data_IF_385696148002
#
_entry.id   IF_385696148002
#
_cell.length_a   1.000
_cell.length_b   1.000
_cell.length_c   1.000
_cell.angle_alpha   90.00
_cell.angle_beta   90.00
_cell.angle_gamma   90.00
#
_symmetry.space_group_name_H-M   'P 1'
#
loop_
_entity.id
_entity.type
_entity.pdbx_description
1 polymer ?
#
# COMPACT_ATOMS: atom_id res chain seq x y z
N UNK A 1 75.13 -19.88 56.24
CA UNK A 1 73.41 -19.41 56.41
C UNK A 1 73.42 -20.33 54.59
N UNK A 2 72.65 -20.84 54.01
CA UNK A 2 72.22 -21.22 53.04
C UNK A 2 70.97 -20.84 52.80
N UNK A 3 70.91 -19.75 51.30
CA UNK A 3 69.45 -19.23 51.01
C UNK A 3 68.46 -19.88 50.42
N UNK A 4 67.23 -20.36 50.76
CA UNK A 4 66.33 -21.12 49.72
C UNK A 4 66.07 -20.11 49.00
N UNK A 5 65.77 -20.40 47.65
CA UNK A 5 65.45 -19.73 46.31
C UNK A 5 63.56 -20.72 46.52
N UNK A 6 62.59 -20.18 46.30
CA UNK A 6 61.71 -21.04 45.97
C UNK A 6 61.14 -21.19 44.27
N UNK A 7 61.36 -22.43 43.37
CA UNK A 7 60.63 -22.48 42.55
C UNK A 7 59.29 -21.99 42.06
N UNK A 8 58.77 -21.17 41.57
CA UNK A 8 57.62 -20.93 41.13
C UNK A 8 57.06 -21.62 39.71
N UNK A 9 56.53 -22.53 40.36
CA UNK A 9 55.70 -23.69 39.24
C UNK A 9 54.28 -22.39 38.61
N UNK A 10 54.36 -22.96 36.94
CA UNK A 10 53.68 -21.72 36.62
C UNK A 10 52.27 -23.02 36.01
N UNK A 11 51.14 -23.34 36.35
CA UNK A 11 50.58 -23.95 36.04
C UNK A 11 49.81 -23.49 34.63
N UNK A 12 50.23 -23.72 33.48
CA UNK A 12 49.71 -23.33 32.63
C UNK A 12 48.13 -23.98 32.35
N UNK A 13 47.08 -23.42 32.42
CA UNK A 13 46.06 -24.33 32.02
C UNK A 13 45.59 -23.94 30.51
N UNK A 14 45.31 -24.79 30.01
CA UNK A 14 45.01 -24.66 28.11
C UNK A 14 43.39 -24.91 28.27
N UNK A 15 42.68 -23.61 28.06
CA UNK A 15 41.49 -23.91 27.90
C UNK A 15 41.21 -24.73 26.17
N UNK A 16 40.81 -25.34 26.22
CA UNK A 16 39.68 -26.17 24.97
C UNK A 16 38.58 -25.28 24.99
N UNK A 17 38.62 -24.11 23.18
CA UNK A 17 37.36 -23.87 22.94
C UNK A 17 36.99 -25.02 22.13
N UNK A 18 36.13 -25.25 22.67
CA UNK A 18 35.12 -26.03 22.02
C UNK A 18 34.24 -25.04 21.21
N UNK A 19 34.51 -25.08 19.78
CA UNK A 19 33.39 -24.76 18.42
C UNK A 19 32.53 -25.64 18.12
N UNK A 20 31.63 -24.98 18.71
CA UNK A 20 30.23 -25.89 18.50
C UNK A 20 29.80 -25.37 16.92
N UNK A 21 30.11 -26.48 16.20
CA UNK A 21 29.09 -25.97 14.29
C UNK A 21 27.47 -25.11 14.75
N UNK A 22 27.55 -23.83 14.38
CA UNK A 22 26.54 -23.61 14.06
C UNK A 22 25.50 -24.50 13.29
N UNK A 23 24.61 -24.66 13.86
CA UNK A 23 23.29 -25.50 12.94
C UNK A 23 23.39 -24.07 11.47
N UNK A 24 23.54 -24.48 10.46
CA UNK A 24 22.81 -23.64 9.42
C UNK A 24 21.84 -23.66 9.36
N UNK A 25 20.80 -22.82 9.60
CA UNK A 25 19.17 -23.04 9.48
C UNK A 25 18.91 -22.98 7.67
N UNK A 26 18.82 -24.28 7.07
CA UNK A 26 18.37 -24.06 5.54
C UNK A 26 17.21 -23.08 5.47
N UNK A 27 17.25 -22.22 4.55
CA UNK A 27 16.37 -21.20 4.36
C UNK A 27 14.78 -21.95 4.02
N UNK A 28 13.79 -21.48 4.57
CA UNK A 28 12.67 -22.07 4.53
C UNK A 28 12.10 -22.28 2.96
N UNK A 29 11.13 -23.70 2.81
CA UNK A 29 11.03 -23.51 1.32
C UNK A 29 10.25 -22.22 0.85
N UNK A 30 10.87 -21.58 -0.11
CA UNK A 30 9.68 -20.47 -0.46
C UNK A 30 8.81 -20.87 -1.28
N UNK A 31 7.42 -20.88 -0.62
CA UNK A 31 6.22 -21.55 -1.17
C UNK A 31 6.45 -20.50 -2.88
N UNK A 32 5.72 -21.60 -3.79
CA UNK A 32 6.42 -21.44 -4.77
C UNK A 32 5.10 -20.31 -5.71
N UNK A 33 3.63 -20.19 -4.87
CA UNK A 33 2.18 -19.88 -5.02
C UNK A 33 2.11 -19.12 -3.97
N UNK A 34 2.76 -17.48 -3.49
CA UNK A 34 2.11 -17.21 -2.30
C UNK A 34 0.56 -16.84 -2.61
N UNK A 35 -0.06 -17.07 -1.35
CA UNK A 35 -1.36 -16.40 -1.28
C UNK A 35 -2.05 -15.11 -1.85
N UNK A 36 -2.56 -14.80 -2.55
CA UNK A 36 -3.26 -13.09 -2.60
C UNK A 36 -4.34 -13.02 -2.57
N UNK A 37 -5.05 -12.00 -2.51
CA UNK A 37 -6.17 -11.75 -1.99
C UNK A 37 -6.51 -10.71 -3.19
N UNK A 38 -7.80 -10.28 -3.62
CA UNK A 38 -8.63 -9.39 -4.40
C UNK A 38 -8.93 -8.44 -3.24
N UNK A 39 -9.14 -7.14 -3.75
CA UNK A 39 -9.66 -5.76 -3.45
C UNK A 39 -10.00 -5.47 -4.15
N UNK A 40 -10.64 -4.09 -3.90
CA UNK A 40 -11.42 -3.10 -4.51
C UNK A 40 -11.20 -1.93 -4.07
N UNK A 41 -11.12 -0.74 -4.81
CA UNK A 41 -11.46 0.84 -3.99
C UNK A 41 -11.88 1.01 -5.09
N UNK A 42 -12.69 2.40 -4.18
CA UNK A 42 -13.49 3.30 -5.36
C UNK A 42 -13.79 4.73 -4.76
N UNK A 43 -14.13 5.52 -4.92
CA UNK A 43 -14.23 7.14 -4.70
C UNK A 43 -15.28 7.41 -4.42
N UNK A 44 -16.31 6.42 -4.32
CA UNK A 44 -17.67 6.53 -3.12
C UNK A 44 -18.23 5.17 -2.84
N UNK A 45 -18.71 5.46 -1.08
CA UNK A 45 -18.70 4.58 -0.50
C UNK A 45 -20.32 3.31 -1.19
N UNK A 46 -19.73 2.03 -1.02
CA UNK A 46 -20.94 1.63 -2.29
C UNK A 46 -22.30 1.48 -1.61
N UNK A 47 -22.35 1.61 0.02
CA UNK A 47 -23.81 1.40 0.76
C UNK A 47 -23.89 -0.24 1.20
N UNK A 48 -24.16 -0.38 2.74
CA UNK A 48 -24.28 -1.07 3.18
C UNK A 48 -24.97 -2.35 2.58
N UNK A 49 -26.09 -2.19 2.15
CA UNK A 49 -26.28 -3.09 1.13
C UNK A 49 -25.97 -3.89 0.35
N UNK A 50 -24.55 -3.41 0.14
CA UNK A 50 -23.94 -4.53 -1.73
C UNK A 50 -22.99 -4.96 -0.57
N UNK A 51 -22.37 -4.72 0.63
CA UNK A 51 -21.64 -5.20 1.41
C UNK A 51 -21.18 -7.13 1.19
N UNK A 52 -22.20 -7.71 1.28
CA UNK A 52 -22.55 -8.75 1.29
C UNK A 52 -22.21 -9.35 -0.09
N UNK A 53 -22.61 -8.73 -1.18
CA UNK A 53 -22.59 -9.19 -2.20
C UNK A 53 -21.11 -9.13 -2.59
N UNK A 54 -20.22 -7.74 -2.46
CA UNK A 54 -18.87 -7.51 -2.64
C UNK A 54 -17.63 -8.73 -2.21
N UNK A 55 -18.23 -9.24 -0.66
CA UNK A 55 -17.46 -9.59 -0.14
C UNK A 55 -17.17 -10.96 -0.19
N UNK A 56 -18.21 -11.60 -1.42
CA UNK A 56 -18.28 -13.11 -1.91
C UNK A 56 -17.45 -13.06 -2.91
N UNK A 57 -16.83 -11.84 -3.31
CA UNK A 57 -15.38 -11.65 -4.54
C UNK A 57 -14.19 -11.00 -3.44
N UNK A 58 -14.12 -9.66 -2.78
CA UNK A 58 -13.36 -9.36 -2.15
C UNK A 58 -12.94 -9.91 -1.07
N UNK A 59 -11.67 -9.59 -0.03
CA UNK A 59 -10.93 -9.44 0.73
C UNK A 59 -11.33 -8.38 1.39
N UNK A 60 -10.75 -7.36 1.13
CA UNK A 60 -10.42 -5.47 1.45
C UNK A 60 -11.47 -4.74 0.88
N UNK A 61 -11.22 -3.91 1.23
CA UNK A 61 -11.66 -2.60 0.69
C UNK A 61 -11.04 -0.99 0.62
N UNK A 62 -11.04 -0.05 -0.27
CA UNK A 62 -10.15 1.01 -0.14
C UNK A 62 -11.08 1.82 1.22
N UNK A 63 -10.44 2.81 1.94
CA UNK A 63 -11.23 3.44 2.80
C UNK A 63 -10.37 4.91 3.20
N UNK A 64 -11.22 5.30 2.84
CA UNK A 64 -10.70 7.15 2.22
C UNK A 64 -10.98 7.74 3.98
N UNK A 65 -9.95 8.43 4.09
CA UNK A 65 -9.81 9.05 5.18
C UNK A 65 -10.06 10.61 5.52
N UNK A 66 -10.20 10.92 3.91
CA UNK A 66 -10.74 12.24 3.74
C UNK A 66 -11.30 12.16 2.16
N UNK A 67 -11.44 13.39 2.01
CA UNK A 67 -12.36 13.39 0.60
C UNK A 67 -11.75 12.68 -0.61
N UNK A 68 -12.24 11.47 -1.42
CA UNK A 68 -11.44 11.44 -2.68
C UNK A 68 -10.99 11.80 -3.79
N UNK A 69 -10.01 11.73 -4.79
CA UNK A 69 -9.85 12.65 -5.81
C UNK A 69 -11.37 12.81 -6.35
N UNK A 70 -11.31 14.33 -6.48
CA UNK A 70 -12.31 14.92 -7.67
C UNK A 70 -14.02 14.74 -6.69
N UNK A 71 -14.15 14.52 -5.65
CA UNK A 71 -15.38 14.59 -4.71
C UNK A 71 -15.40 15.54 -3.70
N UNK A 72 -16.58 16.54 -3.47
CA UNK A 72 -16.75 17.08 -2.22
C UNK A 72 -17.08 16.60 -0.90
N UNK A 73 -17.12 15.18 -0.77
CA UNK A 73 -17.63 14.61 0.41
C UNK A 73 -16.75 13.19 0.51
N UNK A 74 -16.56 12.81 1.87
CA UNK A 74 -16.60 11.74 2.22
C UNK A 74 -17.10 10.15 2.42
N UNK A 75 -17.83 9.77 1.65
CA UNK A 75 -18.76 9.01 2.47
C UNK A 75 -18.42 8.08 2.58
N UNK A 76 -17.37 7.48 2.90
CA UNK A 76 -16.50 6.70 3.63
C UNK A 76 -16.77 6.67 5.17
N UNK A 77 -16.93 8.00 5.77
CA UNK A 77 -16.87 8.49 6.94
C UNK A 77 -17.81 7.36 8.04
N UNK A 78 -17.06 6.90 8.52
CA UNK A 78 -18.00 6.22 9.95
C UNK A 78 -18.45 4.87 9.27
N UNK A 79 -18.17 4.64 8.26
CA UNK A 79 -17.91 3.41 7.59
C UNK A 79 -17.35 2.00 8.19
N UNK A 80 -16.40 2.02 8.75
CA UNK A 80 -15.17 1.49 9.04
C UNK A 80 -15.75 0.23 9.88
N UNK A 81 -16.99 0.24 10.91
CA UNK A 81 -17.17 -0.65 11.61
C UNK A 81 -18.16 -1.36 11.08
N UNK A 82 -18.93 -0.86 9.49
CA UNK A 82 -19.64 -2.23 8.68
C UNK A 82 -19.19 -2.62 7.99
N UNK A 83 -17.72 -2.50 7.05
CA UNK A 83 -17.01 -3.17 6.50
C UNK A 83 -16.17 -3.99 7.46
N UNK A 84 -15.97 -3.97 8.74
CA UNK A 84 -15.20 -4.84 9.80
C UNK A 84 -16.15 -5.71 9.81
N UNK A 85 -17.52 -5.41 10.41
CA UNK A 85 -18.63 -6.50 10.89
C UNK A 85 -18.70 -7.67 9.22
N UNK A 86 -18.95 -7.02 8.08
CA UNK A 86 -19.28 -7.72 6.86
C UNK A 86 -17.67 -8.85 6.46
N UNK A 87 -16.62 -8.68 7.38
CA UNK A 87 -15.67 -9.08 7.07
C UNK A 87 -14.71 -8.54 6.04
N UNK A 88 -14.39 -7.65 5.61
CA UNK A 88 -13.30 -7.19 4.66
C UNK A 88 -12.26 -6.67 5.74
N UNK A 89 -11.14 -6.57 5.21
CA UNK A 89 -9.80 -6.19 5.29
C UNK A 89 -9.61 -4.47 4.78
N UNK A 90 -9.03 -3.59 5.28
CA UNK A 90 -8.68 -2.31 4.77
C UNK A 90 -7.68 -2.37 3.63
N UNK A 91 -7.66 -1.38 2.87
CA UNK A 91 -6.73 -0.34 2.48
C UNK A 91 -6.66 1.14 2.63
N UNK A 92 -6.24 1.39 3.88
CA UNK A 92 -6.43 2.71 4.02
C UNK A 92 -6.08 3.83 3.66
N UNK A 93 -6.73 5.36 2.94
CA UNK A 93 -6.30 5.78 1.92
C UNK A 93 -6.13 7.15 2.48
N UNK A 94 -5.61 8.10 1.95
CA UNK A 94 -5.36 9.84 2.02
C UNK A 94 -5.25 10.43 0.86
N UNK A 95 -5.67 11.26 0.69
CA UNK A 95 -6.02 11.70 -0.92
C UNK A 95 -5.04 13.07 -0.43
N UNK A 96 -3.94 12.72 -1.49
CA UNK A 96 -2.24 14.00 -1.39
C UNK A 96 -2.66 14.94 -2.48
N UNK A 97 -1.63 16.12 -2.73
CA UNK A 97 -1.90 17.03 -3.16
C UNK A 97 -1.65 17.10 -4.22
N UNK A 98 -1.91 17.76 -5.66
CA UNK A 98 -1.79 17.49 -6.97
C UNK A 98 -0.47 18.21 -6.90
N UNK A 99 0.82 18.12 -7.66
CA UNK A 99 2.00 19.14 -8.49
C UNK A 99 1.50 20.22 -8.38
N UNK A 100 0.30 20.79 -9.25
CA UNK A 100 0.10 22.04 -8.83
C UNK A 100 -0.05 22.78 -7.96
N UNK A 101 -0.69 21.99 -6.74
CA UNK A 101 -0.75 22.74 -5.77
C UNK A 101 0.66 22.94 -4.69
N UNK A 102 1.42 22.09 -4.87
CA UNK A 102 3.32 21.70 -4.09
C UNK A 102 3.98 22.68 -4.88
N UNK A 103 3.83 23.24 -6.30
CA UNK A 103 4.86 23.83 -7.03
C UNK A 103 4.37 25.29 -6.34
N UNK A 104 3.03 25.82 -6.05
CA UNK A 104 2.82 27.10 -5.35
C UNK A 104 2.88 27.11 -3.94
N UNK A 105 2.82 26.11 -3.20
CA UNK A 105 3.54 26.19 -1.91
C UNK A 105 4.88 26.77 -1.50
N UNK A 106 4.74 27.86 -0.80
CA UNK A 106 5.97 28.24 0.24
C UNK A 106 6.50 27.01 0.91
N UNK A 107 6.08 25.97 1.32
CA UNK A 107 6.59 25.00 2.07
C UNK A 107 5.65 23.56 2.06
N UNK A 108 6.30 23.04 1.04
CA UNK A 108 5.42 21.51 0.44
C UNK A 108 6.55 20.67 1.59
N UNK A 109 7.36 20.63 2.54
CA UNK A 109 7.48 19.92 3.72
C UNK A 109 6.14 20.32 4.99
N UNK A 110 5.92 21.52 4.67
CA UNK A 110 4.48 21.85 6.11
C UNK A 110 3.74 21.58 5.71
N UNK A 111 3.50 21.63 4.12
CA UNK A 111 2.10 20.87 4.00
C UNK A 111 2.25 19.03 4.11
N UNK A 112 2.92 18.67 3.39
CA UNK A 112 3.23 17.32 4.52
C UNK A 112 3.07 16.78 5.77
N UNK A 113 3.51 17.75 6.46
CA UNK A 113 3.63 17.66 8.01
C UNK A 113 2.20 17.69 8.77
N UNK A 114 1.53 18.67 8.18
CA UNK A 114 0.07 19.11 8.41
C UNK A 114 -1.05 18.10 7.69
N UNK A 115 -0.81 17.80 6.37
CA UNK A 115 -1.11 16.56 5.89
C UNK A 115 -0.98 15.01 6.50
N UNK A 116 -0.34 14.87 7.31
CA UNK A 116 -0.01 13.63 8.32
C UNK A 116 -0.81 13.72 9.13
N UNK A 117 -0.77 15.08 10.37
CA UNK A 117 -1.74 15.10 10.92
C UNK A 117 -2.70 14.76 10.96
N UNK A 118 -3.31 15.29 9.81
CA UNK A 118 -4.67 15.27 9.28
C UNK A 118 -5.27 13.83 9.31
N UNK A 119 -4.26 13.09 8.38
CA UNK A 119 -4.57 11.91 8.09
C UNK A 119 -4.56 10.75 9.70
N UNK A 120 -3.88 10.95 10.31
CA UNK A 120 -2.94 10.30 11.90
C UNK A 120 -4.58 10.24 12.62
N UNK A 121 -5.31 12.14 12.50
CA UNK A 121 -6.13 12.26 13.46
C UNK A 121 -7.29 11.42 13.27
N UNK A 122 -7.58 11.56 11.77
CA UNK A 122 -9.09 10.92 10.79
C UNK A 122 -8.64 9.71 11.15
N UNK A 123 -7.58 8.84 11.19
CA UNK A 123 -7.39 7.03 11.67
C UNK A 123 -8.11 6.91 12.56
N UNK A 124 -7.41 8.02 13.33
CA UNK A 124 -8.00 7.95 15.50
C UNK A 124 -9.44 7.48 15.16
N UNK A 125 -10.06 8.94 14.66
CA UNK A 125 -11.60 8.86 15.10
C UNK A 125 -11.92 7.83 14.66
N UNK A 126 -12.01 7.34 13.22
CA UNK A 126 -12.53 6.00 12.34
C UNK A 126 -11.99 4.87 13.49
N UNK A 127 -11.00 4.98 14.08
CA UNK A 127 -10.71 3.71 14.94
C UNK A 127 -10.08 2.66 15.03
N UNK A 128 -8.78 3.45 13.84
CA UNK A 128 -7.65 2.25 12.99
C UNK A 128 -6.48 2.70 14.58
N UNK A 129 -6.00 1.63 14.66
CA UNK A 129 -4.99 1.15 15.70
C UNK A 129 -3.46 1.68 14.63
N UNK A 130 -2.75 1.89 16.50
CA UNK A 130 -0.85 2.32 16.06
C UNK A 130 -1.06 1.12 15.09
N UNK A 131 0.20 1.42 14.27
CA UNK A 131 0.60 0.45 13.06
C UNK A 131 -0.15 0.20 12.09
N UNK A 132 -1.70 0.61 11.87
CA UNK A 132 -2.28 0.46 10.41
C UNK A 132 -1.31 1.24 9.19
N UNK A 133 -1.19 0.74 8.25
CA UNK A 133 -0.76 1.59 7.61
C UNK A 133 -1.26 2.27 6.87
N UNK A 134 -1.54 3.81 6.31
CA UNK A 134 -2.34 4.66 5.83
C UNK A 134 -1.64 4.93 4.54
N UNK A 135 -2.04 4.88 3.79
CA UNK A 135 -1.67 5.41 2.23
C UNK A 135 -1.96 6.44 1.78
N UNK A 136 -0.63 7.13 1.49
CA UNK A 136 -1.02 8.42 0.48
C UNK A 136 -1.10 8.32 -0.98
N UNK A 137 -2.22 9.24 -1.24
CA UNK A 137 -2.45 8.88 -2.61
C UNK A 137 -1.57 10.00 -3.60
N UNK A 138 -1.36 9.45 -4.59
CA UNK A 138 -0.37 10.10 -5.56
C UNK A 138 -0.68 9.88 -6.79
N UNK A 139 -1.86 10.63 -7.79
CA UNK A 139 -2.62 10.82 -8.61
C UNK A 139 -1.15 10.64 -10.05
N UNK A 140 -0.18 11.79 -9.85
CA UNK A 140 1.00 11.89 -10.95
C UNK A 140 1.66 10.79 -10.96
N UNK A 141 2.28 10.17 -12.32
CA UNK A 141 3.33 9.51 -12.56
C UNK A 141 4.45 10.24 -13.01
N UNK A 142 5.58 9.68 -12.94
CA UNK A 142 6.96 10.31 -13.75
C UNK A 142 7.98 10.24 -12.17
N UNK A 143 8.96 11.27 -12.80
CA UNK A 143 9.57 11.70 -11.81
C UNK A 143 9.12 12.58 -10.83
N UNK A 144 9.14 12.32 -9.86
CA UNK A 144 9.23 13.41 -8.50
C UNK A 144 9.78 14.47 -8.50
N UNK A 145 9.29 15.69 -8.81
CA UNK A 145 9.66 17.10 -8.32
C UNK A 145 10.03 17.27 -6.90
N UNK A 146 11.19 18.30 -6.67
CA UNK A 146 11.65 18.55 -5.61
C UNK A 146 10.87 18.54 -4.09
N UNK A 147 9.98 19.36 -4.81
CA UNK A 147 8.82 20.01 -4.07
C UNK A 147 7.58 18.70 -3.69
N UNK A 148 7.37 18.00 -4.83
CA UNK A 148 6.20 16.54 -4.08
C UNK A 148 7.52 16.06 -3.81
N UNK A 149 8.95 15.34 -3.10
CA UNK A 149 9.70 14.58 -2.64
C UNK A 149 9.66 15.14 -1.02
N UNK A 150 9.48 16.58 -0.78
CA UNK A 150 9.52 17.31 0.25
C UNK A 150 8.21 16.83 1.10
N UNK A 151 7.23 16.98 0.17
CA UNK A 151 5.88 17.06 0.70
C UNK A 151 5.91 15.24 1.72
N UNK A 152 6.77 13.87 0.53
CA UNK A 152 6.05 12.63 0.44
C UNK A 152 6.81 12.50 1.43
N UNK A 153 7.95 12.74 1.68
CA UNK A 153 9.20 12.44 2.73
C UNK A 153 8.54 12.74 4.10
N UNK A 154 8.19 14.49 4.46
CA UNK A 154 7.71 14.68 5.07
C UNK A 154 6.36 14.54 6.03
N UNK A 155 5.34 13.99 4.73
CA UNK A 155 4.49 13.17 5.18
C UNK A 155 4.78 11.48 5.70
N UNK A 156 5.53 11.24 5.40
CA UNK A 156 5.94 9.52 5.74
C UNK A 156 6.40 9.71 7.04
N UNK A 157 7.61 11.13 7.25
CA UNK A 157 7.88 11.07 8.87
C UNK A 157 6.86 11.35 9.92
N UNK A 158 5.84 12.12 8.88
CA UNK A 158 5.20 12.62 10.22
C UNK A 158 3.68 11.14 10.49
N UNK A 159 3.52 10.55 9.59
CA UNK A 159 2.61 9.31 9.80
C UNK A 159 3.47 8.31 11.07
N UNK A 160 5.00 7.81 10.60
CA UNK A 160 5.79 7.15 11.44
C UNK A 160 6.00 7.90 12.82
N UNK A 161 6.08 9.12 13.01
CA UNK A 161 5.47 9.89 14.45
C UNK A 161 4.55 9.47 15.15
N UNK A 162 3.52 9.50 14.47
CA UNK A 162 2.20 9.50 14.67
C UNK A 162 1.64 8.35 15.27
N UNK A 163 2.83 7.00 14.86
CA UNK A 163 2.58 6.12 15.50
C UNK A 163 1.80 4.61 14.75
N UNK A 164 1.39 5.23 13.25
CA UNK A 164 1.28 4.46 12.00
C UNK A 164 2.40 4.12 11.34
N UNK A 165 1.79 2.87 10.15
CA UNK A 165 2.54 2.72 9.02
C UNK A 165 2.75 3.91 8.03
N UNK A 166 3.45 4.20 7.40
CA UNK A 166 3.45 5.41 5.93
C UNK A 166 3.50 4.13 4.62
N UNK A 167 2.33 4.36 4.06
CA UNK A 167 1.93 3.71 2.69
C UNK A 167 1.82 4.74 1.38
N UNK A 168 2.41 4.61 0.44
CA UNK A 168 1.94 5.39 -0.80
C UNK A 168 1.68 4.56 -1.88
N UNK A 169 0.79 5.16 -2.62
CA UNK A 169 -0.32 4.63 -3.62
C UNK A 169 0.28 5.74 -4.84
N UNK A 170 1.45 5.24 -5.99
CA UNK A 170 2.24 5.98 -6.79
C UNK A 170 1.86 4.89 -8.37
N UNK A 171 2.62 5.33 -9.35
CA UNK A 171 2.44 5.21 -10.25
C UNK A 171 3.86 3.63 -10.91
N UNK A 172 3.04 2.92 -11.20
CA UNK A 172 4.28 1.98 -11.75
C UNK A 172 4.42 2.01 -13.21
N UNK A 173 3.91 2.87 -13.66
CA UNK A 173 4.11 2.72 -15.05
C UNK A 173 5.10 3.65 -16.02
N UNK A 174 6.08 3.08 -16.83
CA UNK A 174 7.08 3.84 -17.17
C UNK A 174 6.79 4.85 -17.72
N UNK A 175 7.34 5.85 -17.75
CA UNK A 175 7.05 7.44 -17.89
C UNK A 175 8.48 7.45 -18.46
N UNK A 176 8.12 8.25 -19.96
CA UNK A 176 9.17 9.05 -20.64
C UNK A 176 10.16 9.97 -19.97
N UNK A 177 11.37 9.69 -19.64
CA UNK A 177 12.37 10.70 -19.57
C UNK A 177 13.70 10.65 -20.25
N UNK A 178 14.00 12.05 -21.10
CA UNK A 178 15.38 11.82 -21.52
C UNK A 178 14.98 11.01 -22.78
N UNK A 179 16.47 10.07 -22.66
CA UNK A 179 16.22 8.75 -23.87
C UNK A 179 16.11 7.56 -22.93
N UNK A 180 15.72 7.70 -21.94
CA UNK A 180 15.23 6.40 -21.05
C UNK A 180 13.67 6.73 -20.36
N UNK A 181 13.39 6.17 -19.53
CA UNK A 181 12.26 5.74 -18.85
C UNK A 181 12.57 6.04 -17.06
N UNK A 182 11.47 6.81 -16.34
CA UNK A 182 11.30 6.51 -14.90
C UNK A 182 9.79 5.38 -14.79
N UNK A 183 10.45 5.11 -13.51
CA UNK A 183 9.08 4.52 -12.79
C UNK A 183 8.80 5.63 -11.44
N UNK A 184 7.81 5.79 -11.36
CA UNK A 184 7.42 6.70 -10.31
C UNK A 184 7.79 5.78 -8.50
N UNK A 185 7.24 4.71 -8.38
CA UNK A 185 7.95 3.91 -7.38
C UNK A 185 9.66 3.51 -7.16
N UNK A 186 9.78 3.64 -8.55
CA UNK A 186 11.35 3.14 -8.07
C UNK A 186 11.94 4.97 -7.82
N UNK A 187 11.37 6.08 -8.62
CA UNK A 187 12.29 7.15 -8.13
C UNK A 187 11.61 7.38 -6.58
N UNK A 188 10.65 7.04 -6.12
CA UNK A 188 10.52 7.18 -4.27
C UNK A 188 10.85 6.36 -3.71
N UNK A 189 11.28 4.93 -4.05
CA UNK A 189 12.58 4.43 -3.36
C UNK A 189 13.33 4.59 -3.55
N UNK A 190 14.48 4.62 -4.07
CA UNK A 190 15.77 5.60 -4.42
C UNK A 190 16.06 6.55 -3.90
N UNK A 191 14.92 7.56 -3.48
CA UNK A 191 15.33 8.59 -2.54
C UNK A 191 14.33 8.68 -1.34
N UNK A 192 13.79 7.64 -0.90
CA UNK A 192 13.33 7.44 0.43
C UNK A 192 14.65 7.62 1.76
N UNK A 193 15.47 7.18 1.54
CA UNK A 193 16.54 6.96 2.97
C UNK A 193 16.47 5.63 3.24
N UNK A 194 16.33 5.77 4.94
CA UNK A 194 16.16 4.89 5.72
C UNK A 194 14.78 4.53 5.90
N UNK A 195 13.90 5.50 5.22
CA UNK A 195 12.10 5.84 5.65
C UNK A 195 11.57 4.09 5.02
N UNK A 196 10.89 3.44 5.89
CA UNK A 196 10.50 2.34 5.50
C UNK A 196 8.36 2.92 4.82
N UNK A 197 8.54 2.51 3.66
CA UNK A 197 7.18 2.81 2.79
C UNK A 197 6.89 1.58 2.35
N UNK A 198 5.59 1.55 2.39
CA UNK A 198 4.86 0.21 2.25
C UNK A 198 4.18 0.59 0.36
N UNK A 199 4.81 -0.05 -0.67
CA UNK A 199 4.55 0.49 -1.57
C UNK A 199 3.00 -0.43 -2.43
N UNK A 200 1.89 0.87 -2.95
CA UNK A 200 0.82 0.45 -3.51
C UNK A 200 0.56 1.10 -4.79
N UNK A 201 0.91 -0.07 -6.06
CA UNK A 201 1.68 0.17 -7.04
C UNK A 201 0.58 0.41 -8.16
N UNK A 202 0.07 1.51 -8.84
CA UNK A 202 -0.73 1.59 -10.18
C UNK A 202 -0.66 0.81 -11.40
N UNK A 203 -0.56 0.16 -11.84
CA UNK A 203 -0.26 -0.49 -13.47
C UNK A 203 -1.08 -1.42 -14.25
N UNK A 204 -2.11 -0.70 -15.26
CA UNK A 204 -2.97 -1.51 -15.72
C UNK A 204 -2.92 -2.25 -15.91
N UNK A 205 -2.43 -3.67 -16.42
CA UNK A 205 -2.78 -4.94 -16.86
C UNK A 205 -3.96 -5.25 -17.92
N UNK A 206 -5.29 -4.47 -17.45
CA UNK A 206 -6.21 -4.97 -18.44
C UNK A 206 -6.85 -3.46 -18.14
N UNK A 207 -6.60 -2.50 -19.82
CA UNK A 207 -7.27 -1.23 -19.66
C UNK A 207 -8.76 -1.28 -19.77
N UNK A 208 -9.36 -0.37 -20.08
CA UNK A 208 -10.91 -0.31 -19.91
C UNK A 208 -12.02 -0.75 -21.28
N UNK A 209 -11.15 -0.81 -22.25
CA UNK A 209 -11.74 -1.01 -23.19
C UNK A 209 -10.37 -1.25 -24.27
N UNK A 210 -10.79 -2.63 -24.87
CA UNK A 210 -11.94 -3.70 -24.65
C UNK A 210 -12.25 -4.06 -23.58
N UNK A 211 -10.81 -4.47 -22.44
CA UNK A 211 -11.34 -4.72 -21.08
C UNK A 211 -10.54 -6.01 -21.62
N UNK A 212 -10.46 -6.66 -20.25
CA UNK A 212 -10.19 -8.40 -20.21
C UNK A 212 -11.26 -9.34 -19.07
N UNK A 213 -11.08 -10.45 -19.12
CA UNK A 213 -11.84 -11.38 -17.98
C UNK A 213 -11.10 -11.49 -16.61
N UNK A 214 -12.21 -11.26 -15.69
CA UNK A 214 -12.11 -10.66 -14.15
C UNK A 214 -10.92 -12.01 -13.92
N UNK A 215 -9.97 -11.80 -13.03
CA UNK A 215 -8.80 -12.54 -13.33
C UNK A 215 -9.63 -13.99 -11.80
N UNK A 216 -9.34 -15.19 -12.01
CA UNK A 216 -9.89 -15.92 -10.95
C UNK A 216 -9.19 -16.37 -9.90
N UNK A 217 -7.94 -16.14 -9.64
CA UNK A 217 -6.98 -16.01 -8.37
C UNK A 217 -6.04 -14.16 -8.54
N UNK A 218 -6.29 -13.30 -7.95
CA UNK A 218 -5.57 -11.92 -7.60
C UNK A 218 -4.37 -12.29 -8.37
N UNK A 219 -3.45 -11.72 -9.12
CA UNK A 219 -2.37 -11.19 -9.23
C UNK A 219 -1.26 -11.79 -8.18
N UNK A 220 0.01 -11.46 -8.36
CA UNK A 220 1.39 -11.56 -6.94
C UNK A 220 1.30 -9.85 -7.70
N UNK A 221 1.56 -8.96 -6.46
CA UNK A 221 1.75 -7.33 -6.14
C UNK A 221 3.25 -7.40 -6.90
N UNK A 222 3.83 -8.51 -6.84
CA UNK A 222 5.72 -8.15 -7.37
C UNK A 222 5.60 -8.34 -9.05
N UNK A 223 4.44 -9.06 -9.97
CA UNK A 223 4.62 -8.86 -11.03
C UNK A 223 3.78 -7.52 -11.71
N UNK A 224 3.90 -6.47 -10.98
CA UNK A 224 2.83 -5.11 -11.53
C UNK A 224 4.13 -4.41 -12.35
N UNK A 225 5.37 -5.24 -12.25
CA UNK A 225 6.42 -4.48 -12.84
C UNK A 225 7.10 -3.53 -11.53
N UNK A 226 6.62 -3.28 -10.61
CA UNK A 226 7.96 -3.00 -9.36
C UNK A 226 7.78 -4.40 -8.33
N UNK A 227 8.76 -5.19 -8.42
CA UNK A 227 9.03 -5.94 -7.40
C UNK A 227 8.69 -5.95 -5.88
N UNK A 228 9.11 -4.97 -5.86
CA UNK A 228 8.67 -4.34 -4.31
C UNK A 228 7.29 -3.93 -3.79
N UNK A 229 6.86 -4.26 -4.65
CA UNK A 229 5.07 -3.32 -4.78
C UNK A 229 4.27 -4.45 -3.61
N UNK A 230 3.66 -3.84 -2.42
CA UNK A 230 2.67 -5.10 -1.90
C UNK A 230 1.48 -5.08 -2.09
N UNK A 231 1.36 -3.84 -2.76
CA UNK A 231 -0.35 -3.92 -3.04
C UNK A 231 -0.48 -3.10 -5.14
N UNK A 232 -1.25 -3.75 -5.46
CA UNK A 232 -1.49 -3.67 -7.17
C UNK A 232 -2.47 -3.43 -6.98
N UNK A 233 -2.68 -2.08 -8.10
CA UNK A 233 -4.19 -1.72 -8.37
C UNK A 233 -3.60 -2.15 -9.98
N UNK A 234 -4.25 -3.38 -10.36
CA UNK A 234 -4.32 -3.99 -11.51
C UNK A 234 -5.05 -3.62 -13.04
N UNK A 235 -6.13 -3.00 -12.77
CA UNK A 235 -7.33 -2.59 -13.27
C UNK A 235 -8.20 -1.49 -13.06
N UNK A 236 -8.35 -0.63 -13.61
CA UNK A 236 -9.37 0.64 -13.08
C UNK A 236 -10.56 0.25 -13.84
N UNK A 237 -11.85 1.00 -12.87
CA UNK A 237 -12.73 1.53 -13.46
C UNK A 237 -12.74 2.40 -14.89
N UNK A 238 -13.47 1.96 -16.02
CA UNK A 238 -13.82 3.21 -16.89
C UNK A 238 -14.42 4.30 -15.59
N UNK A 239 -13.57 5.86 -16.04
CA UNK A 239 -13.89 6.92 -15.75
C UNK A 239 -15.03 7.78 -16.80
N UNK A 240 -14.53 7.76 -18.28
CA UNK A 240 -14.78 8.52 -19.47
C UNK A 240 -16.07 7.53 -19.55
N UNK A 241 -17.15 8.52 -20.36
CA UNK A 241 -18.99 7.94 -20.53
C UNK A 241 -18.71 7.35 -21.46
N UNK A 242 -18.00 7.19 -22.07
CA UNK A 242 -18.29 6.71 -23.64
C UNK A 242 -17.50 5.12 -23.53
N UNK A 243 -16.32 4.79 -22.90
CA UNK A 243 -16.07 3.52 -21.94
C UNK A 243 -16.88 2.90 -21.13
N UNK A 244 -17.59 3.60 -20.42
CA UNK A 244 -18.66 2.89 -19.19
C UNK A 244 -19.59 2.71 -20.27
N UNK A 245 -20.14 2.82 -21.02
CA UNK A 245 -21.37 2.03 -21.77
C UNK A 245 -21.13 0.58 -22.14
N UNK A 246 -19.60 0.37 -22.45
CA UNK A 246 -18.99 -0.86 -23.12
C UNK A 246 -19.00 -1.91 -21.97
N UNK A 247 -18.58 -1.03 -20.75
CA UNK A 247 -18.54 -2.39 -19.50
C UNK A 247 -19.75 -2.23 -18.98
N UNK A 248 -20.66 -3.09 -19.70
CA UNK A 248 -22.13 -3.71 -19.05
C UNK A 248 -21.78 -5.09 -18.23
N UNK A 249 -20.81 -5.55 -18.23
CA UNK A 249 -20.28 -7.28 -18.16
C UNK A 249 -19.27 -7.06 -17.45
N UNK A 250 -19.07 -6.73 -15.98
CA UNK A 250 -18.01 -6.55 -15.32
C UNK A 250 -17.15 -8.08 -15.21
N UNK A 251 -17.83 -9.41 -15.51
CA UNK A 251 -17.21 -10.52 -15.74
C UNK A 251 -16.02 -10.98 -17.28
N UNK A 252 -16.56 -9.52 -18.11
CA UNK A 252 -15.98 -9.80 -19.53
C UNK A 252 -15.04 -8.93 -19.55
N UNK A 253 -15.20 -7.97 -18.99
CA UNK A 253 -14.17 -6.78 -19.49
C UNK A 253 -13.13 -6.65 -17.94
N UNK A 254 -13.42 -7.61 -16.81
CA UNK A 254 -12.63 -7.02 -15.71
C UNK A 254 -12.27 -5.97 -14.68
N UNK A 255 -12.69 -4.98 -14.87
CA UNK A 255 -12.81 -3.39 -14.37
C UNK A 255 -13.74 -2.96 -14.77
N UNK A 256 -15.06 -3.14 -14.87
CA UNK A 256 -16.08 -2.19 -15.13
C UNK A 256 -17.12 -2.10 -13.67
N UNK A 257 -17.56 -3.26 -13.18
CA UNK A 257 -18.62 -3.42 -12.19
C UNK A 257 -17.91 -4.33 -11.11
N UNK A 258 -18.24 -4.40 -10.05
CA UNK A 258 -18.18 -5.28 -8.97
C UNK A 258 -19.30 -5.84 -9.05
N UNK A 259 -18.06 -7.74 -8.99
CA UNK A 259 -18.96 -9.04 -9.21
C UNK A 259 -20.26 -9.23 -8.01
N UNK A 260 -21.43 -9.36 -8.76
CA UNK A 260 -22.55 -9.32 -8.04
C UNK A 260 -22.95 -8.06 -7.09
N UNK A 261 -22.74 -7.02 -8.28
CA UNK A 261 -23.48 -5.91 -8.40
C UNK A 261 -23.78 -5.09 -9.22
N UNK A 262 -24.35 -6.18 -10.66
CA UNK A 262 -24.28 -6.16 -11.88
C UNK A 262 -25.53 -5.29 -12.02
N UNK A 263 -26.83 -5.52 -11.32
CA UNK A 263 -28.10 -4.78 -10.66
C UNK A 263 -27.27 -2.88 -10.48
N UNK A 264 -26.36 -2.77 -9.79
CA UNK A 264 -25.99 -1.20 -8.93
C UNK A 264 -25.36 -1.06 -9.78
N UNK A 265 -24.43 -1.43 -10.53
CA UNK A 265 -23.51 -0.96 -11.83
C UNK A 265 -21.85 -0.29 -11.05
N UNK A 266 -21.85 -0.64 -9.71
CA UNK A 266 -20.61 -0.29 -9.01
C UNK A 266 -19.52 -0.15 -9.71
N UNK A 267 -19.13 1.28 -9.77
CA UNK A 267 -17.35 0.97 -10.76
C UNK A 267 -16.33 0.55 -9.94
N UNK A 268 -15.35 -0.15 -10.00
CA UNK A 268 -14.61 -0.16 -9.00
C UNK A 268 -13.25 -0.18 -9.51
N UNK A 269 -12.08 -0.16 -8.77
CA UNK A 269 -10.90 -0.42 -9.15
C UNK A 269 -10.16 -1.85 -8.41
N UNK A 270 -9.49 -2.99 -9.23
CA UNK A 270 -9.11 -3.87 -8.75
C UNK A 270 -7.64 -3.82 -8.47
N UNK A 271 -7.93 -4.60 -6.82
CA UNK A 271 -6.81 -4.43 -6.15
C UNK A 271 -6.50 -6.02 -5.96
N UNK A 272 -4.71 -6.07 -5.75
CA UNK A 272 -4.02 -7.34 -5.18
C UNK A 272 -3.29 -7.37 -4.30
N UNK A 273 -3.18 -8.12 -3.77
CA UNK A 273 -2.30 -7.84 -2.40
C UNK A 273 -1.90 -9.47 -1.74
N UNK A 274 -0.52 -9.18 -0.95
CA UNK A 274 -0.28 -10.59 0.02
C UNK A 274 -0.86 -10.50 0.96
N UNK A 275 -2.21 -9.91 1.52
CA UNK A 275 -3.04 -9.96 2.53
C UNK A 275 -3.98 -9.53 2.69
N UNK A 276 -5.19 -10.48 3.21
CA UNK A 276 -6.39 -10.07 3.20
C UNK A 276 -7.16 -9.05 3.93
N UNK A 277 -5.71 -7.80 4.61
CA UNK A 277 -5.93 -6.81 5.64
C UNK A 277 -5.02 -6.17 5.05
N UNK A 278 -4.68 -5.35 3.79
CA UNK A 278 -2.97 -4.97 3.12
C UNK A 278 -2.69 -3.59 4.54
N UNK A 279 -3.63 -3.15 5.07
CA UNK A 279 -3.51 -1.65 6.11
C UNK A 279 -3.38 -2.39 7.67
N UNK A 280 -3.26 -3.27 7.92
CA UNK A 280 -3.84 -4.19 9.22
C UNK A 280 -5.26 -3.68 10.07
N UNK A 281 -5.91 -2.89 9.41
CA UNK A 281 -6.68 -2.05 9.71
C UNK A 281 -8.33 -2.44 10.60
N UNK A 282 -8.18 -4.27 10.87
CA UNK A 282 -9.08 -4.77 11.44
C UNK A 282 -8.68 -4.92 12.64
N UNK A 283 -7.65 -4.52 13.40
CA UNK A 283 -7.53 -4.54 14.74
C UNK A 283 -8.25 -3.47 15.17
N UNK A 284 -8.80 -3.38 16.31
CA UNK A 284 -9.55 -2.06 17.06
C UNK A 284 -8.48 -1.18 17.81
N UNK A 285 -8.58 -0.44 18.19
CA UNK A 285 -7.34 0.75 19.84
C UNK A 285 -7.70 0.31 20.63
#
# INVERSE_FOLDING_TARGET
MREYRPILTVLMIVVLEVTIPGSAQSPAPVNPNPQTFLGFDSNEYPGDENLDALRKTFDYAGFWLNNPPGTSANTWSGKREALQQAGFGFLVLFNGRLDAELKRAPDASGLGRSDASQAAQAAGREGFAAGTVIFLDLEEGGRMLPEQKAYIYAWVDGIARAGYRAGVYCSGIPAPEGRGVVVTADDLRQNAGERKIVYWVANDACPPSPGCSFPRRAPAPSTSGVSFAEVWQFAQSPRRRDVAKGCRNYHRDGNCYAPGSESTHLLVDLNAAASADPSGGRRAR
#
